data_IF_264161100829
#
_entry.id   IF_264161100829
#
_cell.length_a   1.000
_cell.length_b   1.000
_cell.length_c   1.000
_cell.angle_alpha   90.00
_cell.angle_beta   90.00
_cell.angle_gamma   90.00
#
_symmetry.space_group_name_H-M   'P 1'
#
loop_
_entity.id
_entity.type
_entity.pdbx_description
1 polymer ?
#
# COMPACT_ATOMS: atom_id res chain seq x y z
N UNK A 1 11.26 -6.74 8.94
CA UNK A 1 11.20 -5.45 9.24
C UNK A 1 9.43 -5.44 10.16
N UNK A 2 9.42 -4.91 10.99
CA UNK A 2 8.00 -4.83 11.39
C UNK A 2 7.39 -3.14 10.82
N UNK A 3 6.75 -3.12 9.88
CA UNK A 3 5.52 -2.24 9.32
C UNK A 3 4.86 -2.18 10.02
N UNK A 4 4.65 -0.89 10.87
CA UNK A 4 3.29 -1.36 12.10
C UNK A 4 2.24 -1.22 11.10
N UNK A 5 0.94 -2.13 10.74
CA UNK A 5 -0.37 -2.29 10.51
C UNK A 5 -1.38 -0.77 11.02
N UNK A 6 -1.21 -0.02 11.88
CA UNK A 6 -2.34 1.01 12.29
C UNK A 6 -1.17 1.87 11.95
N UNK A 7 -1.82 2.98 11.39
CA UNK A 7 -0.47 4.06 11.02
C UNK A 7 -1.39 5.20 11.65
N UNK A 8 -0.70 6.25 12.25
CA UNK A 8 -1.20 7.02 12.78
C UNK A 8 -1.88 8.53 11.67
N UNK A 9 -1.45 8.98 11.03
CA UNK A 9 -1.21 9.79 9.83
C UNK A 9 -1.47 9.14 8.48
N UNK A 10 -1.56 9.81 7.32
CA UNK A 10 -1.70 9.32 6.07
C UNK A 10 -0.68 9.57 5.56
N UNK A 11 0.61 10.53 6.54
CA UNK A 11 2.36 10.57 5.84
C UNK A 11 2.83 9.17 6.15
N UNK A 12 2.36 8.42 7.66
CA UNK A 12 3.29 7.30 8.18
C UNK A 12 2.36 6.41 6.97
N UNK A 13 1.47 6.42 6.75
CA UNK A 13 1.08 5.50 5.88
C UNK A 13 1.05 5.06 4.09
N UNK A 14 1.65 6.42 3.56
CA UNK A 14 2.61 6.69 2.78
C UNK A 14 3.76 6.36 3.07
N UNK A 15 4.73 6.47 3.79
CA UNK A 15 5.95 6.25 3.82
C UNK A 15 5.98 4.50 4.01
N UNK A 16 5.42 4.12 5.10
CA UNK A 16 5.15 2.52 4.86
C UNK A 16 4.45 1.81 3.48
N UNK A 17 3.60 2.26 2.49
CA UNK A 17 3.73 2.18 1.41
C UNK A 17 4.78 1.74 0.53
N UNK A 18 5.40 3.10 0.77
CA UNK A 18 6.58 3.38 -0.15
C UNK A 18 7.72 2.41 0.14
N UNK A 19 7.84 2.17 1.47
CA UNK A 19 8.57 1.39 1.89
C UNK A 19 8.65 -0.38 1.03
N UNK A 20 7.81 -1.21 1.79
CA UNK A 20 6.93 -1.55 1.06
C UNK A 20 7.17 -1.74 -0.29
N UNK A 21 6.86 -1.62 -1.57
CA UNK A 21 7.16 -1.24 -2.97
C UNK A 21 8.00 -1.19 -3.00
N UNK A 22 9.43 -0.16 -2.43
CA UNK A 22 10.35 0.07 -2.70
C UNK A 22 11.30 -1.40 -2.43
N UNK A 23 11.27 -2.08 -1.17
CA UNK A 23 11.75 -3.45 -0.92
C UNK A 23 11.57 -4.66 -1.77
N UNK A 24 10.21 -4.25 -2.73
CA UNK A 24 9.58 -5.09 -3.71
C UNK A 24 10.50 -4.86 -4.85
N UNK A 25 11.08 -3.55 -5.35
CA UNK A 25 12.01 -3.54 -6.35
C UNK A 25 13.17 -3.35 -6.36
N UNK A 26 13.97 -3.43 -4.94
CA UNK A 26 15.00 -3.58 -4.44
C UNK A 26 15.22 -5.26 -4.26
N UNK A 27 14.65 -6.27 -4.80
CA UNK A 27 14.24 -7.32 -4.61
C UNK A 27 14.47 -8.00 -3.00
N UNK A 28 14.07 -7.43 -2.29
CA UNK A 28 14.76 -7.15 -0.84
C UNK A 28 13.32 -8.34 -0.08
N UNK A 29 12.04 -7.95 -0.50
CA UNK A 29 11.04 -9.03 -0.42
C UNK A 29 10.22 -9.74 -1.72
N UNK A 30 9.69 -10.84 -1.36
CA UNK A 30 8.76 -11.36 -2.66
C UNK A 30 7.06 -10.33 -3.00
N UNK A 31 6.86 -10.87 -4.14
CA UNK A 31 6.13 -10.38 -4.51
C UNK A 31 4.54 -10.34 -3.67
N UNK A 32 4.39 -12.04 -3.30
CA UNK A 32 3.73 -12.04 -2.34
C UNK A 32 3.46 -11.55 -0.82
N UNK A 33 4.77 -11.27 -0.48
CA UNK A 33 5.11 -10.57 0.92
C UNK A 33 4.51 -9.39 0.80
N UNK A 34 4.71 -8.27 -0.62
CA UNK A 34 4.42 -7.08 -0.67
C UNK A 34 3.23 -7.26 -0.68
N UNK A 35 2.02 -8.15 -1.51
CA UNK A 35 0.79 -8.19 -2.15
C UNK A 35 0.28 -7.97 -0.54
N UNK A 36 0.39 -9.32 0.29
CA UNK A 36 -0.02 -9.44 1.41
C UNK A 36 0.05 -8.20 2.71
N UNK A 37 1.37 -7.57 2.58
CA UNK A 37 1.80 -6.11 3.46
C UNK A 37 0.84 -4.81 2.59
N UNK A 38 0.48 -4.69 1.62
CA UNK A 38 -0.01 -3.65 0.91
C UNK A 38 -1.69 -3.67 1.28
N UNK A 39 -2.31 -5.22 1.41
CA UNK A 39 -3.84 -4.98 1.41
C UNK A 39 -3.66 -5.13 3.25
N UNK A 40 -2.87 -5.48 3.61
CA UNK A 40 -2.73 -5.29 5.63
C UNK A 40 -2.98 -3.71 5.67
N UNK A 41 -2.22 -2.84 4.87
CA UNK A 41 -1.74 -1.70 5.25
C UNK A 41 -3.45 -1.45 4.57
N UNK A 42 -3.94 -1.21 3.01
CA UNK A 42 -5.33 -0.63 3.04
C UNK A 42 -6.26 -0.95 4.06
N UNK A 43 -6.16 -2.16 4.77
CA UNK A 43 -7.68 -2.81 5.62
C UNK A 43 -7.66 -2.15 6.58
N UNK A 44 -6.55 -1.65 7.22
CA UNK A 44 -6.37 -1.22 8.35
C UNK A 44 -6.30 0.36 8.51
N UNK A 45 -6.37 1.02 7.13
CA UNK A 45 -6.48 2.41 7.02
C UNK A 45 -6.70 2.78 6.06
N UNK A 46 -8.02 1.98 5.95
CA UNK A 46 -8.93 2.54 4.65
C UNK A 46 -9.13 3.79 4.12
N UNK A 47 -9.68 4.81 5.45
CA UNK A 47 -9.73 6.08 5.41
C UNK A 47 -8.84 6.85 5.34
N UNK A 48 -7.71 6.47 5.56
CA UNK A 48 -6.18 7.32 5.70
C UNK A 48 -5.62 7.37 4.28
N UNK A 49 -5.89 5.80 3.57
CA UNK A 49 -5.63 5.74 1.57
C UNK A 49 -6.28 6.32 1.04
N UNK A 50 -7.91 5.66 1.04
CA UNK A 50 -9.34 6.33 0.24
C UNK A 50 -10.31 7.18 1.07
N UNK A 51 -10.22 8.26 0.01
CA UNK A 51 -11.65 8.86 0.77
C UNK A 51 -12.73 9.55 -0.97
N UNK A 52 -13.79 9.33 -0.44
CA UNK A 52 -15.11 9.37 -1.41
C UNK A 52 -14.14 8.68 -2.60
N UNK A 53 -13.94 7.34 -3.01
CA UNK A 53 -13.27 6.35 -3.86
C UNK A 53 -12.24 6.56 -4.95
N UNK A 54 -11.12 7.43 -4.09
CA UNK A 54 -10.05 7.92 -4.35
C UNK A 54 -9.48 8.61 -3.36
N UNK A 55 -7.33 7.87 -4.04
CA UNK A 55 -6.50 8.72 -2.88
C UNK A 55 -6.91 9.54 -2.39
N UNK A 56 -6.40 10.10 -1.63
CA UNK A 56 -6.23 11.22 -0.42
C UNK A 56 -5.42 11.96 -1.23
N UNK A 57 -4.76 13.08 -0.75
CA UNK A 57 -4.22 14.49 -1.58
C UNK A 57 -2.57 13.91 -1.41
N UNK A 58 -2.86 13.57 -0.06
CA UNK A 58 -1.43 13.14 1.04
C UNK A 58 -0.59 12.32 0.51
N UNK A 59 -1.27 10.71 -0.13
CA UNK A 59 -0.91 9.69 -0.30
C UNK A 59 -0.20 9.75 -2.18
N UNK A 60 -1.49 10.69 -2.73
CA UNK A 60 -1.01 10.77 -3.99
C UNK A 60 0.29 11.55 -4.05
N UNK A 61 0.29 12.21 -3.19
CA UNK A 61 1.60 13.30 -3.41
C UNK A 61 3.30 12.68 -3.00
N UNK A 62 3.10 11.56 -1.72
CA UNK A 62 3.63 11.09 -1.15
C UNK A 62 4.25 9.74 -1.84
N UNK A 63 3.43 8.88 -2.22
CA UNK A 63 3.42 7.92 -3.20
C UNK A 63 4.03 8.17 -4.41
N UNK A 64 3.62 9.32 -4.77
CA UNK A 64 3.48 9.45 -6.77
C UNK A 64 3.05 8.29 -7.76
N UNK A 65 3.11 8.53 -8.92
CA UNK A 65 1.97 7.85 -9.78
C UNK A 65 2.57 6.10 -10.06
N UNK A 66 3.91 6.05 -9.86
CA UNK A 66 4.08 4.58 -10.29
C UNK A 66 4.22 3.52 -9.06
N UNK A 67 3.93 4.21 -7.93
CA UNK A 67 3.83 3.04 -6.47
C UNK A 67 2.42 3.42 -6.48
N UNK A 68 1.46 4.19 -6.78
CA UNK A 68 0.28 3.66 -6.78
C UNK A 68 -0.57 3.37 -8.07
N UNK A 69 0.38 3.00 -8.88
CA UNK A 69 -0.69 1.98 -9.82
C UNK A 69 0.00 0.73 -9.16
N UNK A 70 0.79 0.31 -8.79
CA UNK A 70 1.27 -0.99 -8.04
C UNK A 70 0.14 -1.05 -7.11
N UNK A 71 0.14 -0.55 -6.15
CA UNK A 71 -1.18 -0.39 -5.34
C UNK A 71 -2.35 -0.50 -5.67
N UNK A 72 -3.01 0.09 -7.06
CA UNK A 72 -4.20 -0.07 -7.33
C UNK A 72 -3.97 -1.36 -8.32
N UNK A 73 -3.27 -1.90 -8.60
CA UNK A 73 -3.33 -3.21 -9.16
C UNK A 73 -3.37 -3.99 -7.81
N UNK A 74 -2.73 -4.23 -6.83
CA UNK A 74 -2.84 -5.16 -6.06
C UNK A 74 -3.82 -5.36 -5.21
N UNK A 75 -4.64 -3.97 -4.93
CA UNK A 75 -6.04 -4.04 -4.74
C UNK A 75 -6.96 -4.74 -5.67
N UNK A 76 -6.97 -4.33 -6.97
CA UNK A 76 -7.91 -4.89 -7.66
C UNK A 76 -7.62 -6.30 -8.11
N UNK A 77 -6.62 -6.94 -8.06
CA UNK A 77 -6.14 -8.61 -8.05
C UNK A 77 -6.88 -9.36 -7.13
N UNK A 78 -7.62 -8.64 -6.04
CA UNK A 78 -8.30 -9.40 -5.01
C UNK A 78 -8.87 -10.44 -5.65
N UNK A 79 -9.89 -10.19 -6.70
CA UNK A 79 -10.83 -11.22 -7.02
C UNK A 79 -10.41 -12.55 -7.55
N UNK A 80 -9.39 -13.23 -7.66
CA UNK A 80 -8.57 -14.42 -8.12
C UNK A 80 -7.33 -15.14 -6.93
N UNK A 81 -7.52 -14.93 -5.63
CA UNK A 81 -7.03 -15.94 -4.85
C UNK A 81 -7.65 -16.07 -3.75
N UNK A 82 -8.56 -17.04 -4.10
CA UNK A 82 -9.62 -17.82 -3.04
C UNK A 82 -8.64 -18.90 -1.99
N UNK A 83 -8.61 -19.18 -1.41
CA UNK A 83 -8.19 -19.94 -0.47
C UNK A 83 -8.46 -21.35 -0.97
#
# INVERSE_FOLDING_TARGET
>A
MEVKLFQRTQRDLADSINQVIDKYWEDSISEHEMVVMIKKLHVNNEKKLIKDGRYTTVIRQQCGKRRLEVVTNVLQSSEHYSI
#
